data_IF_859588824274
#
_entry.id   IF_859588824274
#
_cell.length_a   1.000
_cell.length_b   1.000
_cell.length_c   1.000
_cell.angle_alpha   90.00
_cell.angle_beta   90.00
_cell.angle_gamma   90.00
#
_symmetry.space_group_name_H-M   'P 1'
#
loop_
_entity.id
_entity.type
_entity.pdbx_description
1 polymer ?
#
# COMPACT_ATOMS: atom_id res chain seq x y z
N UNK A 1 -8.52 -13.57 23.16
CA UNK A 1 -8.27 -13.21 22.43
C UNK A 1 -9.68 -12.65 21.95
N UNK A 2 -9.46 -11.43 21.79
CA UNK A 2 -10.78 -10.82 21.13
C UNK A 2 -11.26 -11.07 19.92
N UNK A 3 -12.11 -11.14 20.17
CA UNK A 3 -12.81 -11.85 18.32
C UNK A 3 -13.86 -10.51 17.46
N UNK A 4 -13.73 -10.60 16.15
CA UNK A 4 -14.66 -9.89 15.75
C UNK A 4 -16.03 -10.07 15.92
N UNK A 5 -17.05 -9.01 16.27
CA UNK A 5 -18.34 -9.82 16.24
C UNK A 5 -19.39 -10.48 15.28
N UNK A 6 -19.42 -9.90 14.21
CA UNK A 6 -19.31 -10.76 12.95
C UNK A 6 -18.63 -11.92 11.96
N UNK A 7 -17.73 -11.80 12.72
CA UNK A 7 -16.61 -12.48 12.22
C UNK A 7 -15.91 -13.79 12.73
N UNK A 8 -16.22 -14.71 13.49
CA UNK A 8 -15.60 -15.80 14.72
C UNK A 8 -14.94 -16.65 13.76
N UNK A 9 -14.80 -16.47 12.91
CA UNK A 9 -13.84 -17.45 11.84
C UNK A 9 -12.51 -16.78 11.48
N UNK A 10 -12.39 -15.22 11.73
CA UNK A 10 -11.50 -14.46 11.53
C UNK A 10 -9.97 -15.45 12.06
N UNK A 11 -9.18 -15.75 11.58
CA UNK A 11 -8.11 -16.08 11.99
C UNK A 11 -6.38 -15.18 11.81
N UNK A 12 -6.42 -14.14 12.75
CA UNK A 12 -5.40 -13.15 12.65
C UNK A 12 -3.99 -13.83 11.81
N UNK A 13 -2.96 -13.05 10.91
CA UNK A 13 -1.73 -13.93 11.01
C UNK A 13 -0.89 -13.46 11.92
N UNK A 14 -0.99 -12.15 12.54
CA UNK A 14 0.38 -11.97 13.50
C UNK A 14 -0.20 -13.42 14.73
N UNK A 15 -1.76 -14.15 15.08
CA UNK A 15 -1.50 -14.93 15.73
C UNK A 15 -1.12 -16.35 15.63
N UNK A 16 -1.68 -16.76 14.05
CA UNK A 16 -1.23 -17.58 13.52
C UNK A 16 0.61 -17.80 13.76
N UNK A 17 0.61 -17.24 12.98
CA UNK A 17 2.53 -16.94 13.31
C UNK A 17 2.86 -17.03 14.72
N UNK A 18 2.70 -16.41 15.39
CA UNK A 18 3.26 -16.59 16.68
C UNK A 18 3.21 -17.84 17.82
N UNK A 19 1.74 -18.66 17.14
CA UNK A 19 1.35 -20.00 17.25
C UNK A 19 2.28 -21.06 16.68
N UNK A 20 2.72 -20.58 15.38
CA UNK A 20 3.63 -21.36 14.84
C UNK A 20 5.20 -21.58 15.20
N UNK A 21 5.12 -20.27 15.41
CA UNK A 21 7.10 -20.13 15.93
C UNK A 21 7.21 -21.05 17.37
N UNK A 22 5.73 -20.27 18.11
CA UNK A 22 5.84 -21.23 19.76
C UNK A 22 5.82 -22.61 19.51
N UNK A 23 5.32 -23.43 18.62
CA UNK A 23 5.02 -24.71 18.43
C UNK A 23 6.39 -25.08 17.72
N UNK A 24 7.24 -24.33 16.90
CA UNK A 24 8.53 -24.97 16.60
C UNK A 24 9.50 -24.84 17.42
N UNK A 25 9.32 -23.76 18.64
CA UNK A 25 10.56 -23.58 19.32
C UNK A 25 9.71 -24.47 20.76
N UNK A 26 8.87 -25.21 20.55
CA UNK A 26 8.90 -26.51 21.22
C UNK A 26 9.59 -27.71 21.05
N UNK A 27 10.23 -27.50 20.09
CA UNK A 27 10.48 -28.90 19.30
C UNK A 27 11.97 -29.06 19.53
N UNK A 28 12.37 -30.60 19.96
CA UNK A 28 13.73 -30.53 20.25
C UNK A 28 14.75 -30.28 19.09
N UNK A 29 14.47 -30.41 17.99
CA UNK A 29 15.34 -30.28 16.88
C UNK A 29 14.42 -29.11 15.87
N UNK A 30 14.86 -28.16 15.24
CA UNK A 30 14.19 -27.36 14.64
C UNK A 30 15.63 -26.91 13.15
N UNK A 31 14.79 -26.55 12.15
CA UNK A 31 15.30 -26.39 11.08
C UNK A 31 15.01 -24.92 10.62
N UNK A 32 16.55 -24.01 10.18
CA UNK A 32 16.76 -22.80 10.57
C UNK A 32 16.26 -22.46 8.71
N UNK A 33 15.71 -21.47 8.41
CA UNK A 33 15.07 -21.29 7.20
C UNK A 33 15.77 -19.52 7.11
N UNK A 34 16.01 -19.19 5.84
CA UNK A 34 16.16 -17.75 5.42
C UNK A 34 15.68 -17.61 3.95
N UNK A 35 14.71 -16.46 3.84
CA UNK A 35 14.71 -16.14 2.79
C UNK A 35 15.00 -14.69 2.92
N UNK A 36 15.15 -14.58 1.07
CA UNK A 36 15.45 -13.48 0.55
C UNK A 36 15.13 -13.11 -0.53
N UNK A 37 14.88 -11.40 -0.59
CA UNK A 37 13.98 -10.90 -1.73
C UNK A 37 14.77 -9.71 -2.72
N UNK A 38 14.99 -10.02 -3.84
CA UNK A 38 15.39 -9.59 -4.49
C UNK A 38 14.59 -8.10 -5.34
N UNK A 39 14.94 -6.97 -5.14
CA UNK A 39 14.10 -6.22 -5.74
C UNK A 39 14.52 -5.23 -6.88
N UNK A 40 14.53 -4.28 -7.35
CA UNK A 40 14.76 -2.83 -8.03
C UNK A 40 16.71 -2.44 -7.04
N UNK A 41 17.67 -2.41 -8.44
CA UNK A 41 18.63 -1.45 -7.64
C UNK A 41 19.30 -2.69 -7.33
N UNK A 42 19.04 -3.68 -6.70
CA UNK A 42 19.94 -4.66 -6.95
C UNK A 42 19.38 -4.72 -4.74
N UNK A 43 18.72 -4.05 -4.20
CA UNK A 43 17.79 -3.97 -3.10
C UNK A 43 17.67 -5.80 -2.76
N UNK A 44 18.05 -5.58 -1.13
CA UNK A 44 17.75 -7.05 -0.79
C UNK A 44 16.78 -6.87 0.55
N UNK A 45 15.72 -7.64 0.74
CA UNK A 45 14.85 -7.57 1.93
C UNK A 45 15.07 -9.14 2.35
N UNK A 46 15.93 -9.69 3.66
CA UNK A 46 15.80 -10.87 4.16
C UNK A 46 14.97 -10.88 5.32
N UNK A 47 14.48 -12.09 5.56
CA UNK A 47 14.24 -12.35 6.64
C UNK A 47 14.77 -13.92 7.25
N UNK A 48 14.75 -14.23 8.58
CA UNK A 48 15.05 -15.64 8.96
C UNK A 48 14.53 -15.71 9.82
N UNK A 49 14.25 -17.32 10.05
CA UNK A 49 13.32 -18.06 11.81
C UNK A 49 13.36 -19.48 11.39
N UNK A 50 12.77 -19.70 12.27
CA UNK A 50 13.31 -21.28 12.72
C UNK A 50 11.99 -22.00 11.74
N UNK A 51 12.04 -23.09 11.31
CA UNK A 51 10.80 -24.27 10.91
C UNK A 51 10.49 -25.53 11.67
N UNK A 52 9.76 -25.95 11.38
CA UNK A 52 10.16 -28.03 11.85
C UNK A 52 11.28 -28.11 10.78
N UNK A 53 11.56 -29.31 11.06
CA UNK A 53 12.74 -30.07 10.63
C UNK A 53 11.33 -30.94 9.09
N UNK A 54 12.27 -30.57 7.97
CA UNK A 54 11.82 -31.61 6.99
C UNK A 54 11.27 -32.82 7.35
N UNK A 55 10.40 -33.21 6.57
CA UNK A 55 9.56 -34.59 7.27
C UNK A 55 8.81 -34.68 8.64
N UNK A 56 8.42 -33.27 9.22
CA UNK A 56 7.85 -33.07 10.37
C UNK A 56 6.19 -32.61 10.29
N UNK A 57 6.47 -31.45 9.71
CA UNK A 57 5.13 -30.90 9.43
C UNK A 57 5.79 -29.86 8.16
N UNK A 58 5.64 -30.54 6.69
CA UNK A 58 5.96 -29.70 6.07
C UNK A 58 5.17 -29.23 5.14
N UNK A 59 3.68 -29.96 5.24
CA UNK A 59 2.15 -28.78 5.07
C UNK A 59 2.51 -27.25 5.71
N UNK A 60 2.28 -27.09 6.90
CA UNK A 60 2.53 -26.13 7.89
C UNK A 60 3.83 -25.33 7.62
N UNK A 61 4.67 -25.78 7.63
CA UNK A 61 6.06 -25.04 7.11
C UNK A 61 5.67 -24.15 5.53
N UNK A 62 5.73 -25.13 4.47
CA UNK A 62 5.30 -24.52 3.30
C UNK A 62 4.10 -23.54 3.23
N UNK A 63 2.99 -23.44 4.00
CA UNK A 63 1.92 -22.91 4.48
C UNK A 63 2.18 -21.35 4.91
N UNK A 64 2.95 -21.31 6.14
CA UNK A 64 3.25 -20.30 6.69
C UNK A 64 4.15 -19.60 5.68
N UNK A 65 5.54 -20.74 5.61
CA UNK A 65 6.79 -19.94 4.40
C UNK A 65 5.61 -18.80 3.58
N UNK A 66 5.05 -19.58 2.73
CA UNK A 66 4.25 -19.12 1.51
C UNK A 66 3.54 -17.93 1.97
N UNK A 67 2.92 -17.90 2.87
CA UNK A 67 2.23 -16.43 3.58
C UNK A 67 2.83 -15.63 3.81
N UNK A 68 4.59 -15.74 4.71
CA UNK A 68 5.58 -15.21 4.93
C UNK A 68 6.20 -14.13 3.36
N UNK A 69 6.33 -15.00 2.51
CA UNK A 69 6.66 -14.53 0.98
C UNK A 69 5.93 -13.44 0.25
N UNK A 70 4.43 -13.84 0.37
CA UNK A 70 3.83 -13.37 -0.18
C UNK A 70 3.60 -11.88 0.53
N UNK A 71 3.82 -12.05 1.81
CA UNK A 71 3.97 -10.42 2.97
C UNK A 71 4.80 -9.59 2.23
N UNK A 72 5.96 -10.63 2.13
CA UNK A 72 7.24 -9.46 2.05
C UNK A 72 7.24 -9.13 0.19
N UNK A 73 6.40 -9.48 -0.71
CA UNK A 73 6.46 -9.42 -1.99
C UNK A 73 5.49 -8.56 -2.10
N UNK A 74 4.49 -7.61 -1.22
CA UNK A 74 3.63 -7.21 -1.11
C UNK A 74 3.66 -6.05 -0.25
N UNK A 75 4.54 -5.98 0.90
CA UNK A 75 5.48 -4.67 1.64
C UNK A 75 6.30 -3.73 1.17
N UNK A 76 7.15 -5.07 0.23
CA UNK A 76 8.86 -4.67 -0.29
C UNK A 76 9.10 -4.55 -1.56
N UNK A 77 7.83 -5.38 -2.51
CA UNK A 77 8.17 -5.56 -3.62
C UNK A 77 9.06 -6.18 -4.28
N UNK A 78 9.40 -7.19 -5.18
CA UNK A 78 10.65 -7.94 -5.49
C UNK A 78 10.15 -9.13 -6.94
N UNK A 79 11.31 -9.51 -7.24
CA UNK A 79 10.95 -10.49 -8.57
C UNK A 79 11.90 -11.47 -8.45
N UNK A 80 12.77 -11.83 -7.37
CA UNK A 80 13.70 -13.08 -7.04
C UNK A 80 13.81 -13.22 -5.81
N UNK A 81 13.08 -14.87 -5.29
CA UNK A 81 13.16 -15.35 -3.87
C UNK A 81 13.94 -15.90 -3.72
N UNK A 82 15.18 -15.88 -3.05
CA UNK A 82 16.31 -17.06 -2.44
C UNK A 82 15.69 -17.48 -1.49
N UNK A 83 15.52 -18.92 -1.38
CA UNK A 83 15.92 -19.62 0.27
C UNK A 83 17.09 -20.62 0.31
N UNK A 84 17.21 -20.55 1.47
CA UNK A 84 18.15 -21.84 2.43
C UNK A 84 17.19 -22.17 3.28
N UNK A 85 17.74 -23.51 3.49
CA UNK A 85 17.81 -24.46 5.08
C UNK A 85 16.53 -25.22 4.39
N UNK A 86 16.03 -25.39 3.67
CA UNK A 86 14.72 -26.42 3.49
C UNK A 86 14.34 -26.64 1.93
N UNK A 87 14.94 -27.83 1.34
CA UNK A 87 14.76 -28.61 -0.02
C UNK A 87 13.28 -28.51 -0.33
N UNK A 88 12.51 -29.14 0.94
CA UNK A 88 10.94 -29.54 0.66
C UNK A 88 10.43 -28.10 0.48
N UNK A 89 10.29 -27.10 1.46
CA UNK A 89 9.75 -25.65 1.32
C UNK A 89 10.32 -24.76 -0.02
N UNK A 90 11.42 -24.90 -0.61
CA UNK A 90 11.81 -24.74 -1.67
C UNK A 90 11.33 -25.13 -2.56
N UNK A 91 11.26 -26.50 -3.22
CA UNK A 91 10.54 -26.82 -3.84
C UNK A 91 9.15 -26.54 -4.18
N UNK A 92 8.27 -26.39 -2.79
CA UNK A 92 7.07 -25.88 -2.76
C UNK A 92 6.33 -24.46 -3.26
N UNK A 93 7.71 -23.73 -3.42
CA UNK A 93 7.14 -22.44 -2.71
C UNK A 93 7.77 -22.14 -4.93
N UNK A 94 8.72 -22.60 -5.63
CA UNK A 94 9.05 -23.00 -6.62
C UNK A 94 8.41 -22.82 -7.01
N UNK A 95 7.34 -23.98 -7.45
CA UNK A 95 6.26 -24.42 -8.33
C UNK A 95 5.25 -23.15 -8.01
N UNK A 96 4.70 -23.36 -6.38
CA UNK A 96 3.76 -21.80 -6.28
C UNK A 96 3.62 -20.99 -7.01
N UNK A 97 4.86 -20.24 -7.30
CA UNK A 97 5.45 -19.00 -7.57
C UNK A 97 5.91 -19.48 -9.09
N UNK A 98 5.35 -19.59 -10.02
CA UNK A 98 5.41 -20.09 -11.81
C UNK A 98 4.46 -19.81 -12.33
N UNK A 99 4.45 -19.95 -13.86
CA UNK A 99 3.35 -19.40 -14.47
C UNK A 99 2.54 -20.70 -14.35
N UNK A 100 0.88 -20.65 -14.08
CA UNK A 100 -0.17 -21.27 -13.91
C UNK A 100 0.20 -22.05 -12.41
N UNK A 101 1.29 -21.76 -11.57
CA UNK A 101 1.11 -22.27 -10.09
C UNK A 101 -0.05 -21.44 -9.47
N UNK A 102 0.45 -21.61 -8.25
CA UNK A 102 -1.23 -21.48 -7.05
C UNK A 102 -0.79 -19.69 -6.88
N UNK A 103 0.17 -19.04 -6.88
CA UNK A 103 0.74 -17.69 -6.87
C UNK A 103 0.85 -17.16 -8.87
N UNK A 104 0.38 -17.40 -9.74
CA UNK A 104 -0.08 -17.42 -11.01
C UNK A 104 0.03 -15.84 -11.02
N UNK A 105 -0.99 -14.83 -10.44
CA UNK A 105 -1.24 -13.50 -10.09
C UNK A 105 -0.21 -13.08 -9.93
N UNK A 106 0.89 -13.78 -8.28
CA UNK A 106 2.01 -12.77 -7.91
C UNK A 106 3.27 -12.73 -8.72
N UNK A 107 3.15 -13.69 -9.27
CA UNK A 107 4.12 -14.10 -10.43
C UNK A 107 4.32 -13.38 -11.64
N UNK A 108 3.62 -13.06 -12.28
CA UNK A 108 2.73 -12.23 -13.49
C UNK A 108 2.98 -10.69 -13.16
N UNK A 109 2.34 -10.76 -11.75
CA UNK A 109 2.27 -9.68 -11.22
C UNK A 109 3.84 -8.54 -11.26
N UNK A 110 4.35 -9.37 -10.21
CA UNK A 110 5.99 -8.77 -9.75
C UNK A 110 6.69 -8.49 -11.00
N UNK A 111 6.62 -9.63 -12.21
CA UNK A 111 7.12 -10.23 -13.49
C UNK A 111 7.02 -8.80 -14.19
N UNK A 112 5.89 -8.56 -14.28
CA UNK A 112 5.30 -7.45 -15.47
C UNK A 112 5.75 -5.58 -14.81
N UNK A 113 6.07 -5.66 -13.02
CA UNK A 113 5.98 -4.45 -12.31
C UNK A 113 8.00 -4.02 -12.48
N UNK A 114 8.55 -5.41 -12.61
CA UNK A 114 10.10 -5.10 -12.19
C UNK A 114 10.80 -5.28 -13.81
N UNK A 115 9.52 -5.02 -14.97
CA UNK A 115 10.52 -6.22 -15.91
C UNK A 115 11.08 -6.96 -15.86
N UNK A 116 10.92 -8.10 -15.16
CA UNK A 116 12.10 -9.42 -14.77
C UNK A 116 11.08 -10.45 -14.73
N UNK A 117 11.52 -11.80 -15.02
CA UNK A 117 10.99 -13.01 -14.54
C UNK A 117 10.89 -13.03 -13.68
N UNK A 118 9.93 -13.50 -12.42
CA UNK A 118 10.03 -13.95 -11.13
C UNK A 118 10.53 -14.87 -11.14
N UNK A 119 11.33 -15.28 -9.97
CA UNK A 119 12.18 -16.44 -10.18
C UNK A 119 12.57 -16.87 -8.66
N UNK A 120 12.43 -17.92 -8.77
CA UNK A 120 12.67 -18.70 -6.71
C UNK A 120 13.97 -19.39 -7.20
N UNK A 121 15.14 -19.44 -6.48
CA UNK A 121 16.25 -19.53 -6.23
C UNK A 121 16.60 -20.69 -4.71
N UNK A 122 17.53 -21.85 -4.63
CA UNK A 122 17.63 -22.77 -4.07
C UNK A 122 19.60 -22.33 -3.35
N UNK A 123 19.39 -22.01 -1.77
CA UNK A 123 20.54 -21.12 -1.69
C UNK A 123 21.32 -22.31 -0.63
N UNK A 124 22.82 -22.08 -0.32
CA UNK A 124 23.17 -22.31 0.86
C UNK A 124 23.45 -20.97 1.64
N UNK A 125 23.12 -21.19 3.13
CA UNK A 125 23.50 -20.50 3.87
C UNK A 125 24.36 -19.33 3.66
N UNK A 126 25.27 -20.04 2.70
CA UNK A 126 26.98 -19.07 2.80
C UNK A 126 26.70 -18.09 1.48
N UNK A 127 25.69 -18.66 0.71
CA UNK A 127 25.53 -17.91 -0.90
C UNK A 127 23.99 -17.12 -0.97
N UNK A 128 23.29 -16.88 0.36
CA UNK A 128 22.78 -16.37 0.11
C UNK A 128 22.61 -14.74 0.47
N UNK A 129 21.95 -14.57 -0.48
CA UNK A 129 22.14 -12.19 -0.40
C UNK A 129 21.53 -11.91 0.92
N UNK A 130 22.65 -10.94 1.35
CA UNK A 130 22.41 -10.16 2.47
C UNK A 130 21.69 -9.38 2.44
N UNK A 131 20.81 -8.46 3.06
CA UNK A 131 20.33 -7.50 3.04
C UNK A 131 21.08 -6.01 2.77
N UNK A 132 20.35 -5.13 1.82
CA UNK A 132 20.85 -4.61 1.39
C UNK A 132 19.33 -3.04 1.16
N UNK A 133 19.31 -2.56 2.08
CA UNK A 133 18.28 -1.51 1.62
C UNK A 133 19.12 -0.46 1.14
N UNK A 134 18.36 0.23 -0.10
CA UNK A 134 18.66 1.86 -0.55
C UNK A 134 17.91 2.87 0.05
N UNK A 135 18.02 3.59 0.41
CA UNK A 135 17.15 4.89 1.00
C UNK A 135 18.09 5.83 0.24
N UNK A 136 16.98 6.41 -0.61
CA UNK A 136 17.23 7.70 -1.01
C UNK A 136 16.15 8.69 -0.71
N UNK A 137 16.76 9.66 0.44
CA UNK A 137 15.79 10.02 1.07
C UNK A 137 14.72 11.18 -0.16
N UNK A 138 13.73 11.12 -0.05
CA UNK A 138 12.77 11.09 -1.28
C UNK A 138 11.24 11.93 -0.15
N UNK A 139 11.60 13.29 0.27
CA UNK A 139 10.19 14.19 1.05
C UNK A 139 10.95 15.12 1.93
N UNK A 140 9.94 15.94 2.33
CA UNK A 140 10.08 16.83 3.27
C UNK A 140 11.15 18.24 2.68
N UNK A 141 11.21 18.09 1.24
CA UNK A 141 12.35 19.19 0.92
C UNK A 141 10.98 20.19 0.09
N UNK A 142 10.99 21.52 1.12
CA UNK A 142 10.07 22.62 0.50
C UNK A 142 10.36 24.13 0.16
N UNK A 143 11.82 24.13 0.42
CA UNK A 143 12.78 24.84 -0.46
C UNK A 143 12.39 25.37 -1.80
N UNK A 144 12.90 26.72 -1.91
CA UNK A 144 12.44 27.23 -3.58
C UNK A 144 11.13 27.07 -4.24
N UNK A 145 11.12 27.38 -5.66
CA UNK A 145 9.97 27.15 -6.69
C UNK A 145 9.72 25.70 -7.27
N UNK A 146 8.56 25.20 -6.41
CA UNK A 146 8.01 23.85 -6.79
C UNK A 146 6.66 23.38 -6.84
N UNK A 147 6.35 22.38 -7.80
CA UNK A 147 5.29 22.29 -7.91
C UNK A 147 4.80 20.65 -7.81
N UNK A 148 4.16 20.55 -6.41
CA UNK A 148 3.17 19.71 -6.13
C UNK A 148 2.29 18.95 -7.48
N UNK A 149 1.87 18.01 -7.63
CA UNK A 149 0.92 17.22 -8.94
C UNK A 149 0.41 16.06 -8.34
N UNK A 150 -0.75 15.92 -7.85
CA UNK A 150 -1.52 15.22 -7.15
C UNK A 150 -2.46 14.36 -8.71
N UNK A 151 -2.62 13.31 -9.47
CA UNK A 151 -3.36 12.88 -9.95
C UNK A 151 -4.27 11.42 -9.86
N UNK A 152 -5.14 12.15 -9.72
CA UNK A 152 -6.25 11.02 -9.45
C UNK A 152 -6.95 10.99 -10.60
N UNK A 153 -7.94 9.67 -10.13
CA UNK A 153 -9.10 9.31 -11.21
C UNK A 153 -9.81 9.86 -11.98
N UNK A 154 -10.43 11.11 -11.01
CA UNK A 154 -11.46 12.37 -11.77
C UNK A 154 -11.13 13.71 -11.63
N UNK A 155 -10.16 13.92 -11.03
CA UNK A 155 -9.11 15.32 -10.89
C UNK A 155 -7.62 15.42 -10.68
N UNK A 156 -6.96 16.41 -11.54
CA UNK A 156 -6.02 16.45 -11.18
C UNK A 156 -5.54 17.39 -10.12
N UNK A 157 -4.89 17.59 -9.14
CA UNK A 157 -4.46 18.74 -8.10
C UNK A 157 -3.14 19.23 -8.31
N UNK A 158 -3.24 20.26 -9.04
CA UNK A 158 -1.63 21.15 -9.09
C UNK A 158 -1.46 22.47 -8.36
N UNK A 159 -0.47 22.25 -7.45
CA UNK A 159 -0.28 23.18 -6.17
C UNK A 159 1.26 24.04 -6.91
N UNK A 160 1.39 25.39 -6.62
CA UNK A 160 2.35 25.88 -7.42
C UNK A 160 2.49 26.75 -5.42
N UNK A 161 4.06 25.65 -5.06
CA UNK A 161 4.49 26.06 -3.84
C UNK A 161 6.06 27.12 -4.02
N UNK A 162 6.18 27.79 -3.04
CA UNK A 162 7.11 28.70 -3.07
C UNK A 162 7.65 28.60 -1.45
N UNK A 163 9.01 27.84 -1.09
CA UNK A 163 9.37 28.09 -0.02
C UNK A 163 8.62 27.53 1.17
N UNK A 164 7.85 26.64 1.06
CA UNK A 164 6.78 25.95 1.86
C UNK A 164 5.12 26.62 1.85
N UNK A 165 5.42 27.46 1.30
CA UNK A 165 4.06 28.11 0.95
C UNK A 165 3.03 28.22 0.13
N UNK A 166 2.13 27.86 -0.02
CA UNK A 166 1.15 27.39 -1.07
C UNK A 166 0.66 29.10 -1.95
N UNK A 167 1.37 29.03 -3.12
CA UNK A 167 1.08 30.65 -3.90
C UNK A 167 -0.56 30.47 -4.49
N UNK A 168 -0.74 29.24 -5.15
CA UNK A 168 -1.85 29.28 -6.04
C UNK A 168 -1.68 27.45 -5.98
N UNK A 169 -3.35 26.96 -6.04
CA UNK A 169 -3.75 25.36 -5.94
C UNK A 169 -5.24 24.99 -7.07
N UNK A 170 -5.30 24.70 -7.86
CA UNK A 170 -5.97 24.41 -8.74
C UNK A 170 -6.52 22.61 -9.15
N UNK A 171 -7.56 22.56 -9.03
CA UNK A 171 -8.36 21.40 -9.30
C UNK A 171 -8.67 21.03 -10.52
N UNK A 172 -8.48 20.55 -11.28
CA UNK A 172 -8.73 20.24 -13.25
C UNK A 172 -9.58 18.68 -13.08
N UNK A 173 -11.09 19.02 -13.80
CA UNK A 173 -11.38 17.98 -13.83
C UNK A 173 -11.03 17.41 -15.10
N UNK A 174 -10.78 16.09 -14.85
CA UNK A 174 -10.55 15.25 -16.11
C UNK A 174 -10.99 13.52 -16.25
N UNK A 175 -10.98 12.90 -17.27
CA UNK A 175 -11.89 11.49 -18.01
C UNK A 175 -10.93 10.84 -18.10
N UNK A 176 -9.77 10.19 -17.94
CA UNK A 176 -8.86 9.30 -18.02
C UNK A 176 -9.31 7.70 -18.32
N UNK A 177 -9.81 7.39 -17.29
CA UNK A 177 -10.46 5.92 -17.29
C UNK A 177 -11.56 5.59 -18.81
N UNK A 178 -11.23 6.94 -19.21
CA UNK A 178 -12.69 6.86 -20.60
C UNK A 178 -12.15 7.47 -22.21
N UNK A 179 -10.29 7.33 -21.81
CA UNK A 179 -9.53 7.94 -23.11
C UNK A 179 -8.59 6.72 -23.27
N UNK A 180 -8.68 6.38 -24.55
CA UNK A 180 -7.65 5.57 -25.16
C UNK A 180 -6.39 6.08 -25.35
N UNK A 181 -6.23 7.35 -25.83
CA UNK A 181 -5.51 8.15 -26.44
C UNK A 181 -4.60 8.50 -25.22
N UNK A 182 -3.15 8.40 -25.26
CA UNK A 182 -2.34 8.34 -24.60
C UNK A 182 -1.98 9.80 -24.27
N UNK A 183 -2.17 10.46 -25.39
CA UNK A 183 -1.88 12.13 -25.83
C UNK A 183 -2.79 13.09 -24.87
N UNK A 184 -4.00 12.46 -24.75
CA UNK A 184 -4.88 13.33 -23.89
C UNK A 184 -4.30 13.67 -22.46
N UNK A 185 -3.95 12.07 -21.54
CA UNK A 185 -2.97 12.33 -20.34
C UNK A 185 -1.85 13.14 -20.36
N UNK A 186 -0.60 13.19 -21.59
CA UNK A 186 0.49 14.64 -21.13
C UNK A 186 -0.39 15.32 -21.92
N UNK A 187 -1.45 15.51 -22.76
CA UNK A 187 -1.96 17.42 -22.55
C UNK A 187 -1.96 18.21 -21.29
N UNK A 188 -3.01 17.11 -20.78
CA UNK A 188 -3.39 17.39 -19.68
C UNK A 188 -2.38 17.80 -18.22
N UNK A 189 -1.47 16.98 -17.93
CA UNK A 189 -0.57 16.87 -17.33
C UNK A 189 1.02 18.12 -17.42
N UNK A 190 0.97 18.62 -18.61
CA UNK A 190 1.74 19.63 -19.40
C UNK A 190 0.61 20.73 -18.79
N UNK A 191 -0.50 20.86 -19.45
CA UNK A 191 -0.99 21.87 -18.90
C UNK A 191 -0.99 22.81 -17.95
N UNK A 192 -1.51 21.41 -17.07
CA UNK A 192 -1.51 21.94 -15.57
C UNK A 192 -0.09 22.04 -14.99
N UNK A 193 1.31 21.55 -15.54
CA UNK A 193 2.11 21.89 -14.60
C UNK A 193 2.49 23.62 -15.39
N UNK A 194 2.16 23.59 -16.77
CA UNK A 194 2.62 24.89 -17.43
C UNK A 194 1.88 26.32 -16.59
N UNK A 195 0.76 25.76 -16.07
CA UNK A 195 -0.37 26.76 -15.51
C UNK A 195 0.12 27.30 -14.32
N UNK A 196 1.04 26.01 -13.71
CA UNK A 196 1.86 26.19 -12.43
C UNK A 196 2.90 26.67 -11.80
N UNK A 197 3.64 26.81 -12.92
CA UNK A 197 5.07 27.26 -13.56
C UNK A 197 5.20 28.84 -13.76
N UNK A 198 3.95 29.05 -14.53
CA UNK A 198 3.43 30.59 -14.77
C UNK A 198 2.88 30.85 -13.31
N UNK A 199 2.42 30.61 -12.43
CA UNK A 199 2.36 31.35 -11.32
C UNK A 199 3.80 31.38 -10.52
N UNK A 200 4.41 30.60 -10.55
CA UNK A 200 5.67 30.77 -9.86
C UNK A 200 6.90 31.50 -10.51
N UNK A 201 6.39 32.95 -11.42
CA UNK A 201 7.23 33.65 -12.32
C UNK A 201 7.52 33.28 -13.41
N UNK A 202 7.16 32.07 -14.12
CA UNK A 202 7.99 31.75 -15.47
C UNK A 202 8.86 30.43 -15.01
N UNK A 203 9.21 29.87 -14.50
CA UNK A 203 10.32 29.43 -13.74
C UNK A 203 10.01 28.18 -12.19
N UNK A 204 10.88 26.86 -12.32
CA UNK A 204 10.47 25.92 -11.21
C UNK A 204 11.79 24.98 -10.71
N UNK A 205 12.17 24.70 -9.96
CA UNK A 205 12.84 24.48 -8.80
C UNK A 205 12.85 22.72 -9.05
N UNK A 206 12.10 22.30 -8.84
CA UNK A 206 11.65 20.73 -8.88
C UNK A 206 10.08 20.12 -8.90
N UNK A 207 9.83 19.38 -9.37
CA UNK A 207 8.14 18.73 -9.66
C UNK A 207 7.95 17.64 -9.07
N UNK A 208 7.43 17.50 -7.68
CA UNK A 208 7.00 16.30 -6.94
C UNK A 208 5.26 15.93 -7.65
N UNK A 209 5.35 14.48 -8.04
CA UNK A 209 4.26 14.06 -8.37
C UNK A 209 3.25 13.16 -7.67
N UNK A 210 2.37 13.13 -7.15
CA UNK A 210 1.61 11.88 -6.57
C UNK A 210 0.84 11.59 -7.45
N UNK A 211 0.82 9.96 -7.85
CA UNK A 211 0.04 9.42 -8.60
C UNK A 211 -0.30 8.09 -8.14
N UNK A 212 -1.65 7.61 -8.55
CA UNK A 212 -2.18 6.32 -8.29
C UNK A 212 -2.09 5.61 -8.90
N UNK A 213 -1.69 3.94 -8.25
CA UNK A 213 -1.14 2.98 -8.74
C UNK A 213 0.17 3.09 -8.26
N UNK A 214 1.04 1.85 -8.84
CA UNK A 214 2.01 1.13 -8.55
C UNK A 214 3.44 1.94 -9.74
N UNK A 215 4.44 2.73 -8.57
CA UNK A 215 5.42 3.61 -9.35
C UNK A 215 6.84 2.70 -8.92
N UNK A 216 7.40 2.97 -10.30
CA UNK A 216 8.64 1.87 -10.20
C UNK A 216 9.73 3.15 -10.98
N UNK A 217 10.78 3.49 -10.37
CA UNK A 217 11.40 4.61 -11.16
C UNK A 217 10.93 5.12 -11.49
N UNK A 218 10.34 6.51 -11.38
CA UNK A 218 9.16 7.66 -11.79
C UNK A 218 8.57 6.83 -13.26
N UNK A 219 8.42 5.65 -12.67
CA UNK A 219 7.51 5.22 -14.13
C UNK A 219 5.91 4.87 -13.48
N UNK A 220 4.87 4.44 -14.21
CA UNK A 220 3.69 4.05 -13.81
C UNK A 220 3.36 2.63 -14.19
N UNK A 221 3.77 1.56 -13.50
CA UNK A 221 3.60 0.61 -14.04
C UNK A 221 2.42 0.00 -13.86
N UNK A 222 1.51 -0.09 -12.81
CA UNK A 222 0.26 -0.46 -13.49
C UNK A 222 -0.44 0.76 -12.44
N UNK A 223 -1.55 0.96 -12.94
CA UNK A 223 -2.34 2.71 -12.93
C UNK A 223 -3.81 2.40 -13.66
N UNK A 224 -4.65 2.63 -12.85
CA UNK A 224 -6.45 2.61 -13.41
C UNK A 224 -6.34 3.80 -14.13
N UNK A 225 -5.27 4.87 -14.10
CA UNK A 225 -5.73 6.24 -14.80
C UNK A 225 -5.21 5.81 -16.41
N UNK A 226 -4.35 4.99 -16.49
CA UNK A 226 -4.58 4.14 -18.11
C UNK A 226 -5.19 3.09 -18.60
N UNK A 227 -5.78 2.90 -18.10
CA UNK A 227 -6.62 1.46 -18.11
C UNK A 227 -7.08 1.58 -19.94
N UNK A 228 -7.77 2.13 -20.09
CA UNK A 228 -8.21 2.14 -21.80
C UNK A 228 -7.17 2.27 -22.68
N UNK A 229 -5.57 2.88 -22.40
CA UNK A 229 -5.10 2.98 -23.36
C UNK A 229 -4.74 1.76 -23.45
N UNK A 230 -4.77 1.21 -25.05
CA UNK A 230 -4.04 -0.29 -25.61
C UNK A 230 -3.08 -0.65 -25.07
N UNK A 231 -2.58 -1.70 -24.55
CA UNK A 231 -1.69 -2.38 -23.92
C UNK A 231 -0.10 -2.35 -25.16
N UNK A 232 -0.17 -2.16 -26.49
CA UNK A 232 0.94 -1.83 -27.49
C UNK A 232 1.47 -0.32 -27.15
N UNK A 233 0.86 0.21 -26.05
CA UNK A 233 1.15 1.63 -26.17
C UNK A 233 1.78 1.72 -25.02
N UNK A 234 2.07 0.43 -24.00
CA UNK A 234 2.35 0.93 -22.76
C UNK A 234 3.59 1.66 -22.25
N UNK A 235 4.69 1.57 -23.51
CA UNK A 235 5.90 1.85 -23.10
C UNK A 235 5.77 3.80 -22.94
N UNK A 236 4.55 3.86 -23.88
CA UNK A 236 4.43 5.28 -24.01
C UNK A 236 4.03 5.78 -22.50
N UNK A 237 2.76 4.85 -21.77
CA UNK A 237 2.35 5.01 -20.78
C UNK A 237 3.61 5.18 -19.24
N UNK A 238 4.30 4.15 -19.42
CA UNK A 238 5.63 4.38 -18.52
C UNK A 238 6.59 5.97 -18.95
N UNK A 239 6.43 6.02 -20.14
CA UNK A 239 7.03 7.57 -19.97
C UNK A 239 6.47 8.81 -19.84
N UNK A 240 5.18 8.53 -18.91
CA UNK A 240 4.22 9.52 -19.18
C UNK A 240 4.55 10.97 -18.29
N UNK A 241 5.22 10.45 -17.36
CA UNK A 241 5.76 11.64 -16.36
C UNK A 241 7.18 12.11 -16.55
N UNK A 242 7.83 11.03 -16.88
CA UNK A 242 8.90 11.37 -17.51
C UNK A 242 9.02 12.66 -18.55
N UNK A 243 8.66 11.97 -19.68
CA UNK A 243 8.31 12.82 -20.84
C UNK A 243 7.74 13.95 -21.00
N UNK A 244 6.96 14.39 -19.75
CA UNK A 244 5.92 15.66 -19.66
C UNK A 244 7.13 16.43 -19.10
N UNK A 245 7.81 16.41 -17.87
CA UNK A 245 8.76 16.89 -17.30
C UNK A 245 10.07 16.84 -18.11
N UNK A 246 10.37 16.40 -19.06
CA UNK A 246 11.46 16.45 -20.53
C UNK A 246 10.96 17.72 -21.06
N UNK A 247 9.85 17.90 -21.55
CA UNK A 247 9.23 18.77 -22.69
C UNK A 247 9.56 20.12 -22.02
N UNK A 248 8.36 20.05 -20.42
CA UNK A 248 9.26 21.35 -19.72
C UNK A 248 10.59 22.01 -19.53
N UNK A 249 11.48 20.73 -19.24
CA UNK A 249 12.75 21.21 -19.29
C UNK A 249 13.28 21.61 -20.10
N UNK A 250 13.12 21.40 -21.46
CA UNK A 250 13.12 21.84 -22.87
C UNK A 250 12.71 23.47 -23.52
N UNK A 251 11.89 23.71 -22.91
CA UNK A 251 10.99 25.17 -22.57
C UNK A 251 11.56 26.17 -21.78
N UNK A 252 12.09 25.23 -20.82
CA UNK A 252 12.97 26.57 -19.58
C UNK A 252 14.06 26.47 -20.06
N UNK A 253 15.04 25.59 -20.34
CA UNK A 253 16.59 25.66 -20.66
C UNK A 253 17.48 25.09 -19.69
N UNK A 254 16.88 24.28 -18.82
CA UNK A 254 17.50 23.73 -17.46
C UNK A 254 16.40 22.64 -17.58
N UNK A 255 17.95 21.58 -16.62
CA UNK A 255 16.85 20.24 -16.30
C UNK A 255 15.82 20.87 -14.37
N UNK A 256 15.10 19.91 -14.76
CA UNK A 256 14.25 20.12 -13.27
C UNK A 256 14.36 18.66 -12.84
N UNK A 257 14.66 18.69 -11.61
CA UNK A 257 14.44 17.60 -10.64
C UNK A 257 13.30 17.16 -10.24
N UNK A 258 12.68 16.00 -10.37
CA UNK A 258 11.59 15.47 -10.32
C UNK A 258 11.52 14.08 -9.64
N UNK A 259 10.23 13.81 -9.01
CA UNK A 259 10.53 12.87 -8.28
C UNK A 259 8.45 11.99 -7.99
N UNK A 260 7.70 10.63 -8.43
CA UNK A 260 6.93 10.34 -8.75
C UNK A 260 6.88 9.23 -7.29
N UNK A 261 6.04 9.21 -6.83
CA UNK A 261 5.24 8.18 -5.71
C UNK A 261 4.43 8.07 -5.64
N UNK A 262 3.59 6.68 -4.69
CA UNK A 262 2.30 6.15 -4.73
C UNK A 262 1.57 7.33 -4.46
N UNK A 263 0.10 7.55 -4.45
CA UNK A 263 -0.74 8.47 -3.78
C UNK A 263 -0.97 7.88 -2.18
N UNK A 264 -0.67 6.88 -1.91
CA UNK A 264 -0.75 5.94 -0.55
C UNK A 264 0.92 6.53 0.01
N UNK A 265 1.57 6.63 -0.48
CA UNK A 265 3.07 7.04 -0.01
C UNK A 265 2.96 8.88 0.45
N UNK A 266 2.17 9.23 -0.73
CA UNK A 266 2.18 10.73 -0.71
C UNK A 266 1.57 11.08 0.68
N UNK A 267 0.09 10.58 0.76
CA UNK A 267 -0.67 10.95 2.16
C UNK A 267 -0.21 10.44 3.40
N UNK A 268 0.98 9.20 3.85
CA UNK A 268 1.59 9.28 4.88
C UNK A 268 2.59 10.38 4.78
N UNK A 269 3.07 10.50 4.08
CA UNK A 269 4.59 11.64 3.91
C UNK A 269 3.15 12.85 4.35
N UNK A 270 2.41 13.33 3.72
CA UNK A 270 1.15 14.02 4.31
C UNK A 270 1.10 14.43 5.53
N UNK A 271 0.53 13.01 6.17
CA UNK A 271 0.29 12.97 7.74
C UNK A 271 1.71 13.08 8.81
N UNK A 272 2.87 13.05 8.30
CA UNK A 272 4.24 13.08 8.54
C UNK A 272 4.47 14.50 8.79
N UNK A 273 4.14 15.47 7.72
CA UNK A 273 4.37 16.77 7.99
C UNK A 273 3.74 17.82 8.54
N UNK A 274 2.22 17.29 8.88
CA UNK A 274 1.10 17.78 9.56
C UNK A 274 1.27 17.56 11.33
N UNK A 275 1.57 16.55 11.57
CA UNK A 275 2.39 15.90 12.70
C UNK A 275 3.30 16.33 13.13
N UNK A 276 4.52 16.73 12.24
CA UNK A 276 5.56 17.30 12.41
C UNK A 276 6.47 16.17 13.66
N UNK A 277 5.69 14.71 13.10
CA UNK A 277 6.69 13.34 13.19
C UNK A 277 6.31 12.31 12.11
N UNK A 278 7.66 11.39 12.44
CA UNK A 278 7.71 10.38 11.47
C UNK A 278 7.08 8.65 12.37
N UNK A 279 7.83 7.92 11.07
CA UNK A 279 7.08 6.60 11.65
C UNK A 279 5.68 6.77 11.04
N UNK A 280 5.26 7.00 10.42
CA UNK A 280 3.57 7.13 9.73
C UNK A 280 3.27 6.39 8.81
N UNK A 281 2.13 5.64 9.08
CA UNK A 281 1.64 4.47 8.31
C UNK A 281 0.13 5.25 8.16
N UNK A 282 -0.12 5.28 6.89
CA UNK A 282 -1.60 5.67 6.35
C UNK A 282 -2.10 4.84 5.48
N UNK A 283 -3.48 4.30 6.08
CA UNK A 283 -4.05 3.77 5.56
C UNK A 283 -5.73 4.05 4.98
N UNK A 284 -5.95 4.24 3.58
CA UNK A 284 -7.02 4.49 3.13
C UNK A 284 -7.81 3.31 2.60
N UNK A 285 -8.97 3.56 3.37
CA UNK A 285 -10.05 2.29 3.33
C UNK A 285 -11.06 3.02 2.60
N UNK A 286 -10.81 3.05 0.80
CA UNK A 286 -11.89 3.30 -0.08
C UNK A 286 -12.20 2.07 -1.08
N UNK A 287 -12.51 2.23 -2.03
CA UNK A 287 -12.97 1.06 -3.13
C UNK A 287 -12.17 -0.50 -3.09
N UNK A 288 -10.44 0.04 -3.29
CA UNK A 288 -9.80 -0.72 -2.22
C UNK A 288 -9.31 -0.08 -1.04
N UNK A 289 -8.04 -1.34 -0.57
CA UNK A 289 -6.82 -0.85 0.59
C UNK A 289 -5.77 0.15 -0.24
N UNK A 290 -5.25 1.16 0.18
CA UNK A 290 -4.29 1.87 -0.27
C UNK A 290 -3.16 2.17 1.28
N UNK A 291 -2.42 1.73 1.01
CA UNK A 291 -1.26 2.01 2.30
C UNK A 291 -0.32 2.72 1.64
N UNK A 292 0.59 3.85 2.27
CA UNK A 292 1.72 4.24 2.30
C UNK A 292 2.59 4.11 3.88
N UNK A 293 4.04 4.42 3.47
CA UNK A 293 4.83 4.84 4.96
C UNK A 293 5.87 5.67 4.90
N UNK A 294 6.17 6.35 6.13
CA UNK A 294 7.37 7.44 6.30
C UNK A 294 7.86 6.80 7.14
N UNK A 295 9.51 6.41 7.22
CA UNK A 295 10.26 5.90 8.40
C UNK A 295 10.80 7.09 9.15
N UNK A 296 11.47 6.57 10.15
CA UNK A 296 12.14 7.05 11.31
C UNK A 296 12.59 8.96 10.65
N UNK A 297 13.17 8.42 9.60
CA UNK A 297 14.14 9.60 9.19
C UNK A 297 13.36 10.61 8.42
N UNK A 298 11.98 10.36 7.94
CA UNK A 298 10.92 11.74 7.60
C UNK A 298 10.92 11.10 5.68
N UNK A 299 11.44 9.65 5.86
CA UNK A 299 11.86 9.63 4.02
C UNK A 299 10.77 8.32 3.62
N UNK A 300 10.35 8.56 2.17
CA UNK A 300 9.66 6.69 1.69
C UNK A 300 10.58 6.03 1.01
N UNK A 301 10.59 4.49 2.32
CA UNK A 301 11.43 3.45 2.06
C UNK A 301 11.57 2.98 0.09
N UNK A 302 10.76 3.52 -0.27
CA UNK A 302 10.41 3.34 -1.93
C UNK A 302 9.95 1.87 -1.85
N UNK A 303 9.44 1.36 -0.90
CA UNK A 303 8.80 -0.19 -0.45
C UNK A 303 7.36 -0.46 -1.60
N UNK A 304 7.00 -1.52 -1.91
CA UNK A 304 5.97 -1.36 -2.64
C UNK A 304 4.24 -0.97 -1.93
N UNK A 305 4.55 -1.53 -0.76
CA UNK A 305 3.11 -0.97 0.33
C UNK A 305 2.19 -1.27 -0.16
N UNK A 306 1.59 -2.29 -1.25
CA UNK A 306 0.97 -2.43 -1.58
C UNK A 306 -0.34 -3.47 -0.76
N UNK A 307 -0.15 -3.40 0.61
CA UNK A 307 -1.31 -4.30 1.55
C UNK A 307 -2.16 -4.86 1.38
N UNK A 308 -2.85 -4.20 0.05
CA UNK A 308 -4.36 -4.69 -0.74
C UNK A 308 -4.22 -6.25 -0.22
N UNK A 309 -3.20 -6.69 -1.73
CA UNK A 309 -3.04 -7.99 -1.65
C UNK A 309 -2.01 -8.51 -0.32
N UNK A 310 -1.72 -8.38 0.47
CA UNK A 310 -1.02 -8.64 1.94
C UNK A 310 -2.15 -9.40 2.28
N UNK A 311 -1.62 -10.73 2.59
CA UNK A 311 -2.33 -11.55 3.60
C UNK A 311 -2.36 -11.56 5.14
N UNK A 312 -3.92 -11.23 5.58
CA UNK A 312 -3.93 -10.40 7.32
C UNK A 312 -4.70 -11.58 7.82
N UNK A 313 -5.68 -12.99 7.27
CA UNK A 313 -6.57 -13.61 7.73
C UNK A 313 -6.06 -15.09 6.79
N UNK A 314 -5.43 -15.99 7.99
CA UNK A 314 -5.45 -17.51 7.73
C UNK A 314 -6.30 -18.36 7.55
N UNK A 315 -7.22 -18.33 8.01
CA UNK A 315 -8.51 -19.03 7.37
C UNK A 315 -8.62 -19.22 5.71
N UNK A 316 -8.40 -19.98 5.31
CA UNK A 316 -8.41 -20.95 4.38
C UNK A 316 -9.39 -20.91 3.31
N UNK A 317 -11.02 -20.67 4.32
CA UNK A 317 -11.95 -20.49 3.96
C UNK A 317 -12.52 -19.06 4.10
N UNK A 318 -11.29 -17.75 4.18
CA UNK A 318 -11.77 -16.55 3.99
C UNK A 318 -12.18 -16.26 2.60
N UNK A 319 -12.32 -14.81 2.53
CA UNK A 319 -13.12 -13.88 1.44
C UNK A 319 -11.83 -14.02 0.57
N UNK A 320 -12.08 -14.53 -0.66
CA UNK A 320 -11.49 -14.53 -1.84
C UNK A 320 -11.26 -13.28 -2.51
N UNK A 321 -10.16 -12.46 -2.52
CA UNK A 321 -10.28 -11.25 -4.00
C UNK A 321 -10.29 -12.04 -5.57
N UNK A 322 -11.00 -11.10 -6.13
CA UNK A 322 -11.49 -11.52 -7.75
C UNK A 322 -10.30 -11.28 -8.52
N UNK A 323 -8.94 -10.03 -7.83
CA UNK A 323 -7.91 -10.34 -8.94
C UNK A 323 -6.79 -11.27 -8.97
N UNK A 324 -6.32 -11.12 -7.29
CA UNK A 324 -5.15 -12.11 -7.10
C UNK A 324 -5.69 -13.60 -6.90
N UNK A 325 -7.22 -14.15 -6.78
CA UNK A 325 -7.63 -15.49 -6.36
C UNK A 325 -7.14 -15.66 -5.03
N UNK A 326 -6.67 -14.78 -3.74
CA UNK A 326 -5.98 -15.12 -2.89
C UNK A 326 -7.32 -14.84 -1.89
N UNK A 327 -7.07 -16.04 -0.78
CA UNK A 327 -7.87 -15.81 0.29
C UNK A 327 -7.29 -14.67 1.59
N UNK A 328 -8.06 -13.83 2.07
CA UNK A 328 -7.64 -13.31 3.76
C UNK A 328 -7.21 -12.40 3.27
N UNK A 329 -6.64 -11.59 2.42
CA UNK A 329 -5.93 -10.13 1.95
C UNK A 329 -6.95 -8.79 2.10
N UNK A 330 -6.01 -7.83 2.65
CA UNK A 330 -6.15 -6.81 3.29
C UNK A 330 -7.49 -5.96 2.73
N UNK A 331 -7.44 -5.97 1.08
CA UNK A 331 -8.61 -5.03 0.07
C UNK A 331 -9.71 -6.21 0.90
N UNK A 332 -10.03 -7.26 1.32
CA UNK A 332 -11.50 -7.71 1.95
C UNK A 332 -11.54 -7.13 3.42
N UNK A 333 -10.87 -6.62 3.90
CA UNK A 333 -11.02 -6.09 5.49
C UNK A 333 -10.97 -5.01 5.34
N UNK A 334 -10.19 -4.21 4.91
CA UNK A 334 -9.69 -2.18 4.59
C UNK A 334 -10.73 -1.71 3.12
N UNK A 335 -11.79 -2.18 2.87
CA UNK A 335 -12.41 -1.31 1.88
C UNK A 335 -13.68 -1.55 2.23
N UNK A 336 -14.70 -1.11 1.09
CA UNK A 336 -16.00 -1.21 0.88
C UNK A 336 -16.51 -2.28 1.04
N UNK A 337 -15.86 -3.42 0.19
CA UNK A 337 -15.91 -5.00 0.72
C UNK A 337 -15.94 -5.20 1.85
N UNK A 338 -15.14 -4.88 2.82
CA UNK A 338 -15.36 -5.34 4.08
C UNK A 338 -16.78 -5.14 5.15
N UNK A 339 -17.27 -3.75 5.10
CA UNK A 339 -18.63 -3.41 4.61
C UNK A 339 -19.70 -4.31 4.04
N UNK A 340 -19.62 -4.60 2.96
CA UNK A 340 -20.80 -5.06 2.18
C UNK A 340 -20.80 -6.87 2.95
N UNK A 341 -19.21 -7.51 2.97
CA UNK A 341 -19.48 -8.80 3.27
C UNK A 341 -19.83 -9.31 4.52
N UNK A 342 -19.79 -7.31 5.62
CA UNK A 342 -20.40 -8.14 6.97
C UNK A 342 -22.17 -7.61 6.98
N UNK A 343 -22.29 -7.38 6.16
CA UNK A 343 -23.92 -6.67 6.04
C UNK A 343 -25.20 -7.76 6.12
N UNK A 344 -24.73 -8.88 5.56
CA UNK A 344 -25.95 -9.92 6.10
C UNK A 344 -25.84 -10.55 6.88
N UNK A 345 -24.45 -10.90 7.89
CA UNK A 345 -24.36 -10.91 8.83
C UNK A 345 -25.08 -10.26 10.10
N UNK A 346 -24.98 -8.85 9.51
CA UNK A 346 -25.47 -7.69 10.53
C UNK A 346 -27.10 -7.99 10.42
N UNK A 347 -27.51 -8.68 9.69
CA UNK A 347 -28.81 -8.33 9.51
C UNK A 347 -29.52 -7.59 8.79
N UNK A 348 -28.55 -7.05 7.80
CA UNK A 348 -28.47 -5.60 6.77
C UNK A 348 -28.53 -6.46 5.49
N UNK A 349 -29.76 -6.55 4.58
CA UNK A 349 -30.18 -7.01 3.07
C UNK A 349 -29.33 -5.62 2.19
N UNK A 350 -28.33 -6.04 1.23
CA UNK A 350 -28.29 -4.89 0.73
C UNK A 350 -28.65 -4.81 -0.99
N UNK A 351 -29.72 -3.87 -1.55
CA UNK A 351 -29.77 -4.26 -3.20
C UNK A 351 -28.94 -4.26 -4.08
N UNK A 352 -28.87 -5.35 -4.73
CA UNK A 352 -27.92 -5.94 -5.88
C UNK A 352 -27.83 -5.33 -6.97
N UNK A 353 -29.02 -4.19 -6.64
CA UNK A 353 -28.47 -3.06 -7.93
C UNK A 353 -27.67 -1.99 -8.13
N UNK A 354 -27.54 -2.02 -6.22
CA UNK A 354 -26.44 -0.73 -5.80
C UNK A 354 -25.26 -0.62 -6.03
N UNK A 355 -24.89 0.10 -6.55
CA UNK A 355 -23.18 -0.07 -6.47
C UNK A 355 -22.44 -0.04 -5.46
N UNK A 356 -21.20 -0.60 -4.96
CA UNK A 356 -20.37 -1.03 -3.98
C UNK A 356 -20.48 0.07 -3.21
N UNK A 357 -20.23 1.53 -3.98
CA UNK A 357 -19.87 2.78 -2.88
C UNK A 357 -21.40 3.44 -2.59
N UNK A 358 -22.60 2.68 -3.32
CA UNK A 358 -23.86 3.41 -2.93
C UNK A 358 -24.58 2.08 -1.63
N UNK A 359 -23.96 1.17 -1.78
CA UNK A 359 -23.93 -0.21 -0.93
C UNK A 359 -23.58 0.50 0.84
N UNK A 360 -21.75 0.63 0.88
CA UNK A 360 -21.62 1.05 1.77
C UNK A 360 -21.59 2.36 2.69
N UNK A 361 -22.78 3.49 1.26
CA UNK A 361 -23.52 4.48 1.94
C UNK A 361 -25.04 4.17 2.84
N UNK A 362 -25.26 2.90 2.46
CA UNK A 362 -26.63 2.31 2.94
C UNK A 362 -26.51 1.87 4.60
N UNK A 363 -25.18 1.54 4.67
CA UNK A 363 -24.79 1.17 5.92
C UNK A 363 -24.53 2.06 6.65
N UNK A 364 -23.27 2.78 6.02
CA UNK A 364 -23.24 4.37 7.07
C UNK A 364 -24.22 5.16 7.36
N UNK A 365 -25.57 5.24 6.48
CA UNK A 365 -26.65 5.70 7.08
C UNK A 365 -27.21 5.17 8.30
N UNK A 366 -27.67 4.12 7.79
CA UNK A 366 -27.92 3.08 8.95
C UNK A 366 -27.42 3.55 10.62
N UNK A 367 -25.80 3.17 10.04
CA UNK A 367 -25.09 3.53 11.44
C UNK A 367 -25.03 4.91 11.90
N UNK A 368 -25.47 6.27 10.69
CA UNK A 368 -25.64 7.26 11.64
C UNK A 368 -26.62 7.39 12.74
N UNK A 369 -28.16 6.22 11.87
CA UNK A 369 -29.30 6.34 12.74
C UNK A 369 -29.78 5.67 13.74
N UNK A 370 -28.07 4.61 14.24
CA UNK A 370 -28.21 4.50 15.55
C UNK A 370 -28.65 2.81 15.42
N UNK A 371 -28.46 2.24 14.02
CA UNK A 371 -28.75 0.94 13.82
C UNK A 371 -27.35 -0.08 14.08
N UNK A 372 -27.94 -1.21 15.46
CA UNK A 372 -27.24 -1.63 16.18
C UNK A 372 -26.01 -2.52 15.20
N UNK A 373 -26.69 -3.29 14.17
CA UNK A 373 -25.77 -4.20 13.16
C UNK A 373 -25.10 -3.31 12.41
N UNK A 374 -25.39 -2.21 11.89
CA UNK A 374 -24.47 -1.35 11.36
C UNK A 374 -23.40 -0.75 12.01
N UNK A 375 -23.41 -0.71 13.71
CA UNK A 375 -22.53 -0.46 14.43
C UNK A 375 -21.70 -1.36 14.31
N UNK A 376 -22.25 -3.01 14.66
CA UNK A 376 -21.20 -4.33 14.66
C UNK A 376 -20.40 -4.13 13.77
N UNK A 377 -20.65 -3.87 12.10
CA UNK A 377 -19.67 -3.86 11.58
C UNK A 377 -18.51 -3.02 11.59
N UNK A 378 -18.85 -1.47 11.91
CA UNK A 378 -17.53 -0.91 11.85
C UNK A 378 -16.86 -1.43 13.30
N UNK A 379 -17.28 -2.15 14.37
CA UNK A 379 -16.75 -2.69 15.72
C UNK A 379 -15.95 -3.78 14.94
N UNK A 380 -16.17 -4.65 14.34
CA UNK A 380 -15.43 -5.59 13.23
C UNK A 380 -14.30 -5.25 12.53
N UNK A 381 -14.78 -4.21 12.34
CA UNK A 381 -13.97 -3.93 11.27
C UNK A 381 -12.07 -3.41 12.00
N UNK A 382 -12.78 -2.74 13.36
CA UNK A 382 -11.90 -2.25 14.59
C UNK A 382 -11.08 -3.03 15.12
N UNK A 383 -11.66 -4.54 15.10
CA UNK A 383 -10.63 -5.49 15.71
C UNK A 383 -9.79 -5.80 14.47
N UNK A 384 -10.30 -6.29 13.08
CA UNK A 384 -9.30 -6.70 12.01
C UNK A 384 -8.34 -5.82 12.50
N UNK A 385 -8.55 -4.38 12.22
CA UNK A 385 -6.98 -3.25 12.25
C UNK A 385 -6.68 -3.75 13.60
N UNK A 386 -6.50 -3.64 14.49
CA UNK A 386 -5.87 -3.91 15.89
C UNK A 386 -5.25 -5.17 14.99
N UNK A 387 -5.67 -6.23 14.90
CA UNK A 387 -4.65 -7.38 14.82
C UNK A 387 -3.38 -6.80 13.38
N UNK A 388 -4.27 -6.46 12.92
CA UNK A 388 -3.28 -6.31 11.25
C UNK A 388 -2.57 -5.31 11.67
N UNK A 389 -2.33 -4.23 12.84
CA UNK A 389 -1.46 -3.45 13.20
C UNK A 389 -0.15 -3.72 13.49
N UNK A 390 -0.61 -4.94 14.48
CA UNK A 390 0.38 -5.86 15.59
C UNK A 390 1.41 -6.48 14.45
N UNK A 391 0.68 -6.77 13.19
CA UNK A 391 1.43 -7.86 12.45
C UNK A 391 2.15 -6.57 11.39
N UNK A 392 1.61 -5.75 10.54
CA UNK A 392 2.25 -4.62 10.28
C UNK A 392 3.32 -4.42 10.81
N UNK A 393 3.76 -3.86 12.65
CA UNK A 393 4.67 -3.68 13.09
C UNK A 393 5.79 -4.46 13.00
N UNK A 394 5.23 -5.89 12.14
CA UNK A 394 6.71 -6.85 11.96
C UNK A 394 7.66 -5.96 10.51
N UNK A 395 6.68 -5.55 10.12
CA UNK A 395 7.68 -4.82 8.82
C UNK A 395 8.18 -3.41 9.08
N UNK A 396 6.99 -2.28 9.88
CA UNK A 396 6.83 -1.29 10.02
C UNK A 396 7.48 -0.71 11.43
N UNK A 397 8.32 0.10 11.38
CA UNK A 397 8.46 1.29 12.76
C UNK A 397 7.11 2.00 12.39
N UNK A 398 6.51 1.81 13.41
CA UNK A 398 4.90 2.37 13.61
C UNK A 398 4.80 3.30 15.02
N UNK A 399 5.04 4.38 14.78
CA UNK A 399 4.29 5.14 15.60
C UNK A 399 2.95 6.08 15.62
N UNK A 400 2.42 6.72 13.78
CA UNK A 400 1.00 7.03 13.70
C UNK A 400 0.72 6.25 13.04
N UNK A 401 -0.83 6.13 13.21
CA UNK A 401 -1.46 5.41 11.58
C UNK A 401 -2.38 6.77 11.64
N UNK A 402 -2.35 6.94 10.44
CA UNK A 402 -3.91 7.57 9.97
C UNK A 402 -4.75 6.12 8.82
N UNK A 403 -5.83 6.85 9.70
CA UNK A 403 -6.61 5.99 8.69
C UNK A 403 -7.31 7.28 7.65
N UNK A 404 -7.80 7.11 6.67
CA UNK A 404 -7.98 8.10 5.06
C UNK A 404 -9.50 7.00 4.68
N UNK A 405 -10.15 7.63 3.67
CA UNK A 405 -11.12 6.58 2.97
C UNK A 405 -12.11 6.97 3.60
N UNK A 406 -13.15 6.13 2.23
CA UNK A 406 -14.55 6.52 2.33
C UNK A 406 -15.22 5.95 3.43
N UNK A 407 -14.67 4.70 4.23
CA UNK A 407 -14.93 3.77 5.12
C UNK A 407 -15.22 4.16 6.72
N UNK A 408 -13.90 5.19 6.32
CA UNK A 408 -13.90 5.62 7.88
C UNK A 408 -14.30 6.83 8.18
N UNK A 409 -15.25 7.47 7.23
CA UNK A 409 -15.86 8.87 7.37
C UNK A 409 -17.18 8.42 8.11
N UNK A 410 -17.35 9.68 9.01
CA UNK A 410 -18.35 9.81 9.91
C UNK A 410 -18.45 8.95 11.22
N UNK A 411 -19.49 8.40 11.93
CA UNK A 411 -19.66 7.71 12.56
C UNK A 411 -18.89 6.05 12.99
N UNK A 412 -19.15 5.62 11.38
CA UNK A 412 -18.65 4.48 11.28
C UNK A 412 -16.83 4.27 11.81
N UNK A 413 -16.20 5.76 11.26
CA UNK A 413 -14.94 5.57 11.69
C UNK A 413 -14.54 5.88 12.83
N UNK A 414 -15.24 6.87 13.62
CA UNK A 414 -15.01 6.60 14.80
C UNK A 414 -15.25 5.62 15.97
N UNK A 415 -16.12 4.44 15.13
CA UNK A 415 -16.19 3.22 15.57
C UNK A 415 -14.86 2.51 16.19
N UNK A 416 -13.99 2.38 14.61
CA UNK A 416 -13.31 1.90 13.95
C UNK A 416 -12.23 2.17 15.19
N UNK A 417 -11.96 3.53 15.16
CA UNK A 417 -10.85 3.93 15.72
C UNK A 417 -10.54 3.72 17.24
N UNK A 418 -12.03 3.90 17.57
CA UNK A 418 -11.96 3.40 19.43
C UNK A 418 -11.66 2.19 19.42
N UNK A 419 -12.53 1.46 18.76
CA UNK A 419 -12.16 -0.64 19.18
C UNK A 419 -11.08 -0.71 18.16
N UNK A 420 -10.18 -0.04 17.41
CA UNK A 420 -8.92 -0.35 17.06
C UNK A 420 -7.84 -0.04 17.79
N UNK A 421 -8.10 0.54 18.96
CA UNK A 421 -7.43 1.37 20.24
C UNK A 421 -7.73 0.57 21.27
N UNK A 422 -8.61 0.38 21.71
CA UNK A 422 -9.16 -0.21 22.90
C UNK A 422 -8.43 -2.01 22.49
N UNK A 423 -8.62 -2.94 21.31
CA UNK A 423 -8.67 -3.99 20.96
C UNK A 423 -6.72 -3.99 20.82
N UNK A 424 -6.16 -3.17 20.49
CA UNK A 424 -4.71 -2.83 20.37
C UNK A 424 -4.09 -3.20 22.03
N UNK A 425 -4.63 -2.16 22.20
CA UNK A 425 -4.10 -2.04 23.90
C UNK A 425 -4.31 -3.15 25.00
N UNK A 426 -5.51 -3.67 24.92
CA UNK A 426 -5.67 -5.06 25.24
C UNK A 426 -4.76 -6.41 24.75
N UNK A 427 -4.53 -6.88 23.66
CA UNK A 427 -4.38 -7.75 23.06
C UNK A 427 -2.55 -7.67 22.55
N UNK A 428 -2.56 -6.79 22.57
CA UNK A 428 -0.87 -6.45 22.11
C UNK A 428 -0.56 -4.84 22.97
N UNK A 429 0.08 -5.65 24.38
CA UNK A 429 0.11 -3.93 25.34
C UNK A 429 1.30 -3.32 24.83
N UNK A 430 2.35 -4.08 24.06
CA UNK A 430 3.61 -3.68 23.26
C UNK A 430 3.29 -2.65 22.68
N UNK A 431 2.21 -2.31 21.99
CA UNK A 431 1.65 -1.59 20.75
C UNK A 431 0.90 -0.76 21.29
N UNK A 432 0.58 -0.46 22.55
CA UNK A 432 -0.10 0.12 23.08
C UNK A 432 -0.19 1.83 22.69
N UNK A 433 1.13 2.29 22.17
CA UNK A 433 1.42 3.68 22.34
C UNK A 433 1.61 4.11 20.50
N UNK A 434 1.06 3.38 19.84
CA UNK A 434 1.12 3.36 18.91
C UNK A 434 -0.55 4.52 18.57
N UNK A 435 -0.21 6.05 17.88
CA UNK A 435 -1.50 6.35 17.74
C UNK A 435 -2.04 6.69 16.79
N UNK A 436 -3.50 6.23 16.93
CA UNK A 436 -4.26 5.93 16.05
C UNK A 436 -5.07 7.39 15.83
N UNK A 437 -5.12 7.79 14.33
CA UNK A 437 -5.73 9.02 14.53
C UNK A 437 -6.53 9.12 12.82
N UNK A 438 -7.26 10.43 12.46
CA UNK A 438 -7.95 10.85 11.49
C UNK A 438 -6.88 11.84 10.55
N UNK A 439 -6.51 11.78 9.56
CA UNK A 439 -6.20 13.59 9.02
C UNK A 439 -6.85 14.44 9.18
N UNK A 440 -5.94 15.82 9.73
CA UNK A 440 -6.73 16.93 9.87
C UNK A 440 -7.27 17.51 8.85
N UNK A 441 -7.95 18.92 8.96
CA UNK A 441 -8.62 19.40 7.54
C UNK A 441 -7.33 20.16 7.04
N UNK A 442 -6.31 20.60 7.42
CA UNK A 442 -5.02 20.53 6.48
C UNK A 442 -4.84 19.79 5.50
N UNK A 443 -4.77 18.79 6.06
CA UNK A 443 -3.97 17.30 5.47
C UNK A 443 -5.09 17.13 4.51
N UNK A 444 -6.32 16.96 4.42
CA UNK A 444 -7.48 16.66 3.71
C UNK A 444 -7.68 17.74 2.57
N UNK A 445 -6.99 18.85 2.35
CA UNK A 445 -7.40 19.68 1.61
C UNK A 445 -5.91 20.32 0.94
N UNK A 446 -4.88 20.44 1.56
CA UNK A 446 -3.93 20.72 0.83
C UNK A 446 -2.75 19.70 1.22
N UNK A 447 -2.59 18.76 2.16
CA UNK A 447 -1.55 17.90 2.32
C UNK A 447 -1.02 17.40 1.33
N UNK A 448 -1.88 17.13 0.57
CA UNK A 448 -1.34 15.55 -0.58
C UNK A 448 -0.17 16.22 -1.24
N UNK A 449 -1.09 18.05 -2.40
CA UNK A 449 0.08 18.54 -3.26
C UNK A 449 1.21 19.12 -1.99
N UNK A 450 1.00 19.89 -1.31
CA UNK A 450 2.38 19.88 -0.59
C UNK A 450 3.62 19.38 -0.74
N UNK A 451 2.95 17.91 0.29
CA UNK A 451 3.89 16.69 0.08
C UNK A 451 4.43 16.36 -0.98
N UNK A 452 3.69 16.08 -2.03
CA UNK A 452 3.85 15.66 -3.31
C UNK A 452 5.42 16.65 -3.75
N UNK A 453 4.76 18.54 -3.44
CA UNK A 453 5.68 19.34 -4.15
C UNK A 453 7.26 19.25 -3.24
N UNK A 454 7.75 18.31 -1.75
CA UNK A 454 8.34 18.20 -1.30
C UNK A 454 9.20 17.03 -1.54
N UNK A 455 8.90 15.71 -2.54
CA UNK A 455 9.49 14.56 -2.85
C UNK A 455 10.96 15.05 -3.34
N UNK A 456 11.13 15.44 -4.60
CA UNK A 456 12.29 15.75 -5.04
C UNK A 456 13.35 16.70 -4.27
N UNK A 457 14.91 16.47 -3.72
CA UNK A 457 15.23 17.19 -3.62
C UNK A 457 15.56 17.97 -4.88
N UNK A 458 15.69 19.81 -4.30
CA UNK A 458 16.20 20.87 -5.29
C UNK A 458 17.92 20.41 -5.42
N UNK A 459 18.35 20.82 -6.86
CA UNK A 459 19.47 21.43 -7.16
C UNK A 459 20.36 21.51 -6.02
#
# INVERSE_FOLDING_TARGET
MIKPVLDHKFKPAIVELRQFFKDVEAQDKKQHLIIAVERAEGCIYRKEFDIFMDGVDDERNTFIVERIIKCILWVVGGFKIYIAGSYVVFNNIKKYYSDGGLRDFDFHFMSTVFEKEMEVVECTYENIPQMKVSSLPVGGHLDGRRIGFDVGGSDIKVSAVKDGEVLNSEEIVWLPKLNEDINYHYDFFYKAMKGAIEKLGGDVDAIGISAAGVIVQNKPMVSSIFIKVPKENFELVKGAYINTVRRLEKELGHSIPFEVANDGDVSALAGSLDLKDNCVLGIAMGTSEAVGYVDRNGNLPGWFSELAFMPIDFNRNAMVDEWSHDFGVGCKYFSQDAVIKLAPRAGIELDEKLTLAEKLKVVQKLNEGGHEGANKIFETIGVYLAFTLAFYADFYEIRHVLLLGRVTSGKGGETILKVAKETLAKEFPEYKDIDIGMPSDFMRRLGQSIAAASLPKSR
#
